data_IF_479415657738
#
_entry.id   IF_479415657738
#
_cell.length_a   1.000
_cell.length_b   1.000
_cell.length_c   1.000
_cell.angle_alpha   90.00
_cell.angle_beta   90.00
_cell.angle_gamma   90.00
#
_symmetry.space_group_name_H-M   'P 1'
#
loop_
_entity.id
_entity.type
_entity.pdbx_description
1 polymer ?
#
# COMPACT_ATOMS: atom_id res chain seq x y z
N UNK A 1 4.04 16.51 16.59
CA UNK A 1 4.19 15.47 15.74
C UNK A 1 2.38 15.34 15.00
N UNK A 2 1.70 15.53 15.71
CA UNK A 2 0.54 15.36 14.76
C UNK A 2 0.82 16.44 13.65
N UNK A 3 1.66 17.37 13.96
CA UNK A 3 1.25 19.12 12.38
C UNK A 3 2.51 17.93 11.67
N UNK A 4 3.42 17.17 12.00
CA UNK A 4 4.55 16.79 10.56
C UNK A 4 3.98 15.79 9.71
N UNK A 5 2.48 14.99 10.40
CA UNK A 5 1.73 14.03 9.59
C UNK A 5 0.63 15.10 8.90
N UNK A 6 0.53 15.91 8.83
CA UNK A 6 -0.37 16.92 8.18
C UNK A 6 0.45 17.55 6.79
N UNK A 7 1.87 17.87 7.37
CA UNK A 7 2.96 18.36 6.37
C UNK A 7 2.88 17.75 5.38
N UNK A 8 3.67 15.85 5.91
CA UNK A 8 3.76 14.77 4.86
C UNK A 8 2.30 14.65 4.10
N UNK A 9 1.50 14.66 4.70
CA UNK A 9 0.02 13.92 3.97
C UNK A 9 0.09 15.05 2.52
N UNK A 10 -0.03 16.41 3.26
CA UNK A 10 -0.06 17.27 1.87
C UNK A 10 0.97 17.22 0.98
N UNK A 11 2.92 17.51 1.24
CA UNK A 11 3.71 16.35 0.26
C UNK A 11 2.94 15.43 -0.60
N UNK A 12 2.36 14.33 -0.15
CA UNK A 12 2.32 13.16 -0.97
C UNK A 12 1.39 13.30 -2.00
N UNK A 13 -0.05 14.06 -1.61
CA UNK A 13 -0.73 14.51 -2.38
C UNK A 13 -0.71 15.17 -3.08
N UNK A 14 -0.18 16.10 -3.23
CA UNK A 14 0.72 17.04 -4.12
C UNK A 14 1.34 15.95 -5.36
N UNK A 15 1.58 16.44 -7.04
CA UNK A 15 1.76 16.20 -7.85
C UNK A 15 2.63 17.26 -8.52
N UNK A 16 3.36 17.74 -8.10
CA UNK A 16 4.11 19.56 -8.77
C UNK A 16 4.78 18.32 -9.87
N UNK A 17 5.28 18.61 -10.94
CA UNK A 17 5.83 18.18 -12.10
C UNK A 17 7.58 18.20 -12.24
N UNK A 18 7.82 18.36 -10.62
CA UNK A 18 9.66 18.52 -10.60
C UNK A 18 10.07 17.60 -9.51
N UNK A 19 9.73 16.41 -8.92
CA UNK A 19 9.94 15.43 -7.78
C UNK A 19 10.75 14.66 -8.01
N UNK A 20 11.83 14.21 -7.40
CA UNK A 20 12.70 13.62 -7.42
C UNK A 20 12.13 12.05 -8.11
N UNK A 21 13.04 10.88 -8.46
CA UNK A 21 12.16 9.51 -8.62
C UNK A 21 11.92 9.03 -7.24
N UNK A 22 12.34 9.01 -6.00
CA UNK A 22 12.70 8.84 -4.79
C UNK A 22 11.13 9.51 -4.37
N UNK A 23 10.86 10.82 -4.62
CA UNK A 23 10.02 11.52 -3.86
C UNK A 23 7.96 10.98 -4.89
N UNK A 24 8.52 10.42 -6.26
CA UNK A 24 7.46 10.32 -6.78
C UNK A 24 7.52 8.14 -6.79
N UNK A 25 8.33 7.44 -6.13
CA UNK A 25 7.93 6.29 -5.50
C UNK A 25 7.05 6.62 -4.58
N UNK A 26 7.34 7.61 -3.32
CA UNK A 26 6.55 7.69 -1.97
C UNK A 26 5.24 8.30 -2.48
N UNK A 27 5.08 8.87 -3.20
CA UNK A 27 3.60 9.53 -3.79
C UNK A 27 3.00 8.10 -4.15
N UNK A 28 3.61 7.64 -5.54
CA UNK A 28 2.58 6.26 -5.57
C UNK A 28 2.22 5.27 -4.41
N UNK A 29 3.46 4.73 -3.45
CA UNK A 29 3.70 4.25 -2.44
C UNK A 29 1.80 4.70 -1.39
N UNK A 30 1.99 6.21 -1.01
CA UNK A 30 0.80 6.78 -0.65
C UNK A 30 -0.49 6.46 -1.01
N UNK A 31 -0.09 7.00 -2.13
CA UNK A 31 -1.93 6.75 -3.21
C UNK A 31 -2.02 5.45 -3.19
N UNK A 32 -1.30 4.34 -3.29
CA UNK A 32 -1.48 2.95 -3.29
C UNK A 32 -2.46 2.34 -1.90
N UNK A 33 -1.42 3.10 -0.68
CA UNK A 33 -2.18 2.72 0.69
C UNK A 33 -3.58 3.47 0.88
N UNK A 34 -3.87 4.18 0.47
CA UNK A 34 -5.21 5.72 0.64
C UNK A 34 -6.15 5.28 -0.36
N UNK A 35 -5.93 4.39 -1.38
CA UNK A 35 -6.76 3.76 -2.27
C UNK A 35 -7.79 2.06 -1.52
N UNK A 36 -8.48 2.87 -0.32
CA UNK A 36 -9.03 1.88 0.34
C UNK A 36 -9.90 1.11 -0.40
N UNK A 37 -10.69 1.58 -1.39
CA UNK A 37 -11.32 1.08 -2.08
C UNK A 37 -11.32 -0.18 -3.10
N UNK A 38 -9.79 0.05 -3.49
CA UNK A 38 -9.10 -1.07 -3.83
C UNK A 38 -9.34 -2.15 -3.12
N UNK A 39 -8.37 -1.89 -2.02
CA UNK A 39 -8.08 -2.72 -0.60
C UNK A 39 -9.13 -3.82 -0.16
N UNK A 40 -10.37 -3.15 -0.20
CA UNK A 40 -11.95 -3.41 0.29
C UNK A 40 -12.06 -4.43 -0.94
N UNK A 41 -11.53 -4.24 -2.08
CA UNK A 41 -12.22 -5.09 -3.41
C UNK A 41 -11.23 -6.52 -3.17
N UNK A 42 -10.20 -6.44 -2.87
CA UNK A 42 -8.95 -7.37 -2.89
C UNK A 42 -9.10 -8.22 -1.83
N UNK A 43 -9.33 -7.66 -0.13
CA UNK A 43 -9.48 -8.31 0.83
C UNK A 43 -8.48 -8.89 1.32
N UNK A 44 -8.52 -10.48 1.84
CA UNK A 44 -7.71 -11.17 1.99
C UNK A 44 -6.90 -11.87 0.81
N UNK A 45 -7.45 -11.97 -0.38
CA UNK A 45 -6.55 -12.50 -1.83
C UNK A 45 -5.25 -12.03 -1.65
N UNK A 46 -4.45 -11.28 -1.90
CA UNK A 46 -3.22 -11.50 -2.10
C UNK A 46 -2.28 -11.64 -1.23
N UNK A 47 -2.75 -11.96 0.34
CA UNK A 47 -1.98 -12.38 1.46
C UNK A 47 -2.55 -14.12 1.15
N UNK A 48 -3.32 -14.77 0.87
CA UNK A 48 -3.58 -16.04 0.48
C UNK A 48 -2.59 -16.52 -0.69
N UNK A 49 -2.62 -15.65 -1.47
CA UNK A 49 -1.97 -16.16 -2.66
C UNK A 49 -0.33 -16.01 -2.61
N UNK A 50 -0.22 -15.58 -2.25
CA UNK A 50 1.21 -15.31 -1.25
C UNK A 50 1.46 -16.40 -0.08
N UNK A 51 0.93 -16.88 0.33
CA UNK A 51 0.58 -18.06 1.34
C UNK A 51 0.56 -19.53 0.33
N UNK A 52 -0.17 -19.59 -0.69
CA UNK A 52 0.09 -20.59 -1.25
C UNK A 52 1.24 -20.77 -2.21
N UNK A 53 1.80 -19.50 -2.90
CA UNK A 53 3.09 -19.89 -3.40
C UNK A 53 4.62 -19.87 -2.29
N UNK A 54 4.06 -19.59 -0.92
CA UNK A 54 5.11 -20.20 -0.09
C UNK A 54 5.05 -21.98 0.27
N UNK A 55 4.05 -22.39 -0.24
CA UNK A 55 3.82 -23.78 -0.04
C UNK A 55 2.60 -24.26 1.27
N UNK A 56 1.98 -22.93 1.56
CA UNK A 56 0.53 -23.28 2.13
C UNK A 56 0.96 -23.11 3.89
N UNK A 57 -0.28 -22.54 4.16
CA UNK A 57 -0.44 -23.00 6.16
C UNK A 57 -0.95 -23.34 6.40
N UNK A 58 -0.79 -24.00 8.09
CA UNK A 58 -1.74 -25.38 8.42
C UNK A 58 -3.39 -24.84 8.77
N UNK A 59 -3.78 -23.50 8.58
CA UNK A 59 -5.18 -23.19 8.91
C UNK A 59 -5.70 -22.54 7.60
N UNK A 60 -4.70 -22.37 6.29
CA UNK A 60 -5.26 -22.17 4.96
C UNK A 60 -6.08 -23.56 4.32
N UNK A 61 -5.60 -24.84 4.82
CA UNK A 61 -6.30 -26.13 3.78
C UNK A 61 -5.89 -27.19 4.60
N UNK A 62 -6.29 -28.47 3.81
CA UNK A 62 -6.44 -29.84 4.69
C UNK A 62 -4.83 -29.82 4.22
N UNK A 63 -3.81 -30.31 4.68
CA UNK A 63 -2.43 -30.46 4.47
C UNK A 63 -2.37 -32.25 3.55
#
# INVERSE_FOLDING_TARGET
WEHNQAIIKHLLENSTASVSEAERKAQVYYRACMNETRIEELKAKPLMELIEKLGGWNITGPW
#
